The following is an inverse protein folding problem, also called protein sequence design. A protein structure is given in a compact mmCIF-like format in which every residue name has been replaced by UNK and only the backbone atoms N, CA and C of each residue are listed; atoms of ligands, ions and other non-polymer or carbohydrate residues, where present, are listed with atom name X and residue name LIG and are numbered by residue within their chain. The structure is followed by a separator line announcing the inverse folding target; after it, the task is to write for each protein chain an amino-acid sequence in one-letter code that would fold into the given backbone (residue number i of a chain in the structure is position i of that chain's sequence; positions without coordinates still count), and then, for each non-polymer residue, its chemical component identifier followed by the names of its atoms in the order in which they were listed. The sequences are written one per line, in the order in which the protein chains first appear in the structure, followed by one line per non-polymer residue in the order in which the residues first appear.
data_IF_515680767648
#
_entry.id   IF_515680767648
#
_cell.length_a   1.000
_cell.length_b   1.000
_cell.length_c   1.000
_cell.angle_alpha   90.00
_cell.angle_beta   90.00
_cell.angle_gamma   90.00
#
_symmetry.space_group_name_H-M   'P 1'
#
loop_
_entity.id
_entity.type
_entity.pdbx_description
1 polymer ?
#
# COMPACT_ATOMS: atom_id res chain seq x y z
N UNK A 1 -4.58 1.41 -29.21
CA UNK A 1 -5.23 1.32 -27.84
C UNK A 1 -4.50 2.23 -26.82
N UNK A 2 -4.73 3.27 -26.30
CA UNK A 2 -4.61 4.65 -25.48
C UNK A 2 -5.35 3.91 -24.24
N UNK A 3 -3.60 3.36 -23.88
CA UNK A 3 -3.62 2.81 -22.42
C UNK A 3 -3.71 4.06 -21.21
N UNK A 4 -4.39 4.12 -20.47
CA UNK A 4 -4.19 5.07 -19.24
C UNK A 4 -3.53 4.93 -18.50
N UNK A 5 -2.13 5.32 -18.45
CA UNK A 5 -1.12 4.80 -17.43
C UNK A 5 -1.26 5.03 -16.06
N UNK A 6 -1.72 6.66 -15.67
CA UNK A 6 -1.94 6.52 -14.21
C UNK A 6 -3.01 5.46 -13.59
N UNK A 7 -3.79 4.99 -14.52
CA UNK A 7 -4.89 4.15 -14.34
C UNK A 7 -4.63 2.79 -14.14
N UNK A 8 -3.73 2.38 -14.97
CA UNK A 8 -2.53 1.32 -14.67
C UNK A 8 -2.02 1.66 -13.45
N UNK A 9 -0.96 2.09 -13.51
CA UNK A 9 -0.14 2.28 -12.26
C UNK A 9 -1.20 2.32 -10.91
N UNK A 10 -2.12 3.12 -10.73
CA UNK A 10 -2.53 2.73 -9.85
C UNK A 10 -3.27 1.60 -9.55
N UNK A 11 -3.94 0.81 -10.66
CA UNK A 11 -4.39 -0.84 -10.81
C UNK A 11 -3.05 -1.46 -9.75
N UNK A 12 -1.95 -1.43 -10.25
CA UNK A 12 -0.23 -2.13 -9.67
C UNK A 12 -0.27 -1.61 -8.65
N UNK A 13 -0.90 -0.52 -8.33
CA UNK A 13 -0.28 0.01 -6.35
C UNK A 13 -1.31 -0.70 -5.51
N UNK A 14 -2.63 -0.66 -5.80
CA UNK A 14 -3.91 -1.89 -5.40
C UNK A 14 -3.35 -2.81 -5.27
N UNK A 15 -3.07 -3.73 -6.49
CA UNK A 15 -2.95 -5.07 -6.32
C UNK A 15 -2.13 -5.44 -5.32
N UNK A 16 -1.05 -4.23 -5.42
CA UNK A 16 0.38 -4.84 -4.24
C UNK A 16 -0.09 -4.24 -3.21
N UNK A 17 -0.75 -3.27 -2.28
CA UNK A 17 -0.72 -3.27 -1.22
C UNK A 17 -2.47 -4.16 -0.62
N UNK A 18 -3.16 -4.72 -1.88
CA UNK A 18 -4.28 -5.78 -1.27
C UNK A 18 -3.40 -6.70 -1.08
N UNK A 19 -2.15 -7.65 -1.85
CA UNK A 19 -1.75 -9.15 -1.54
C UNK A 19 -0.50 -8.84 -0.37
N UNK A 20 -0.38 -7.25 0.07
CA UNK A 20 0.47 -7.31 1.48
C UNK A 20 -0.68 -7.36 1.99
N UNK A 21 -1.33 -6.68 2.41
CA UNK A 21 -2.33 -7.06 3.58
C UNK A 21 -2.95 -8.09 3.64
N UNK A 22 -3.05 -9.16 2.59
CA UNK A 22 -3.62 -10.39 2.87
C UNK A 22 -2.15 -11.04 3.45
N UNK A 23 -1.29 -10.96 3.38
CA UNK A 23 -0.43 -11.43 3.72
C UNK A 23 0.39 -11.55 5.35
N UNK A 24 -0.24 -10.77 6.00
CA UNK A 24 -0.09 -10.20 7.53
C UNK A 24 -1.33 -10.04 8.16
N UNK A 25 -2.64 -9.68 7.90
CA UNK A 25 -3.93 -9.65 8.30
C UNK A 25 -4.46 -11.37 9.29
N UNK A 26 -3.31 -12.15 9.11
CA UNK A 26 -3.77 -13.23 9.98
C UNK A 26 -2.74 -13.43 11.43
N UNK A 27 -1.65 -12.56 10.68
CA UNK A 27 -0.57 -12.85 12.11
C UNK A 27 -0.72 -11.54 13.06
N UNK A 28 -0.19 -12.49 13.72
CA UNK A 28 -0.39 -11.65 15.53
C UNK A 28 1.06 -10.52 15.49
N UNK A 29 1.61 -10.48 14.50
CA UNK A 29 2.81 -9.80 15.32
C UNK A 29 2.76 -8.44 15.40
N UNK A 30 2.04 -7.38 15.17
CA UNK A 30 1.71 -6.22 15.63
C UNK A 30 1.38 -6.60 17.29
N UNK A 31 0.82 -7.44 17.54
CA UNK A 31 0.42 -7.30 19.04
C UNK A 31 1.46 -7.32 20.27
N UNK A 32 2.93 -7.86 19.71
CA UNK A 32 4.14 -7.86 19.69
C UNK A 32 5.16 -6.13 20.29
N UNK A 33 4.81 -5.29 19.68
CA UNK A 33 4.92 -3.58 19.69
C UNK A 33 3.88 -3.10 20.53
N UNK A 34 2.69 -3.18 19.95
CA UNK A 34 1.62 -2.23 20.33
C UNK A 34 0.72 -3.18 21.75
N UNK A 35 1.35 -2.50 22.85
CA UNK A 35 0.80 -2.53 23.91
C UNK A 35 -0.74 -2.30 24.43
N UNK A 36 -0.99 -1.45 23.79
CA UNK A 36 -2.84 -1.32 23.61
C UNK A 36 -3.80 -2.04 22.72
N UNK A 37 -4.65 -2.60 23.06
CA UNK A 37 -5.65 -3.08 22.34
C UNK A 37 -6.43 -2.81 21.89
N UNK A 38 -6.72 -1.51 22.40
CA UNK A 38 -8.02 -0.70 21.53
C UNK A 38 -7.34 -0.05 20.16
N UNK A 39 -5.76 0.72 20.13
CA UNK A 39 -4.65 1.22 19.25
C UNK A 39 -5.11 -0.58 17.67
N UNK A 40 -4.50 -1.30 18.54
CA UNK A 40 -4.86 -2.36 17.49
C UNK A 40 -5.96 -2.97 17.09
N UNK A 41 -7.04 -3.12 17.58
CA UNK A 41 -8.64 -3.17 17.24
C UNK A 41 -8.43 -1.90 16.09
N UNK A 42 -8.29 -0.88 16.34
CA UNK A 42 -8.85 0.10 15.01
C UNK A 42 -7.68 0.17 13.76
N UNK A 43 -6.56 -0.28 14.18
CA UNK A 43 -5.63 -0.79 13.07
C UNK A 43 -6.47 -2.02 12.17
N UNK A 44 -6.91 -2.93 12.80
CA UNK A 44 -7.15 -4.22 12.02
C UNK A 44 -8.32 -3.54 11.42
N UNK A 45 -9.43 -3.14 12.32
CA UNK A 45 -10.56 -2.36 11.38
C UNK A 45 -10.29 -1.42 10.47
N UNK A 46 -9.43 -0.69 9.98
CA UNK A 46 -8.79 0.18 9.19
C UNK A 46 -8.10 -0.75 7.92
N UNK A 47 -7.32 -1.91 8.63
CA UNK A 47 -7.05 -2.53 7.36
C UNK A 47 -7.95 -3.54 6.77
N UNK A 48 -9.11 -3.84 7.08
CA UNK A 48 -10.44 -4.77 6.97
C UNK A 48 -10.75 -3.61 6.10
N UNK A 49 -11.17 -2.63 6.68
CA UNK A 49 -12.03 -1.85 5.48
C UNK A 49 -11.18 -1.39 4.31
N UNK A 50 -9.84 -1.21 4.50
CA UNK A 50 -9.10 -0.89 3.35
C UNK A 50 -8.90 -2.44 2.18
N UNK A 51 -8.98 -3.12 2.44
CA UNK A 51 -8.81 -4.48 1.79
C UNK A 51 -10.20 -4.47 1.35
N UNK A 52 -11.35 -4.58 1.55
CA UNK A 52 -12.57 -4.31 1.15
C UNK A 52 -12.79 -3.32 0.24
N UNK A 53 -12.19 -2.10 0.20
CA UNK A 53 -12.42 -1.04 -0.67
C UNK A 53 -11.39 -1.52 -1.93
N UNK A 54 -10.29 -1.35 -1.76
CA UNK A 54 -9.44 -2.34 -2.71
C UNK A 54 -10.04 -3.53 -3.42
N UNK A 55 -10.57 -4.28 -2.87
CA UNK A 55 -11.75 -5.87 -3.65
C UNK A 55 -12.61 -4.70 -4.55
N UNK A 56 -13.08 -3.97 -3.78
CA UNK A 56 -14.13 -3.40 -5.18
C UNK A 56 -13.79 -2.53 -6.43
N UNK A 57 -12.79 -2.65 -6.17
CA UNK A 57 -12.19 -1.65 -7.31
C UNK A 57 -10.57 -2.14 -7.83
N UNK A 58 -10.92 -3.33 -7.70
CA UNK A 58 -9.39 -4.39 -8.31
C UNK A 58 -9.94 -5.80 -8.40
N UNK A 59 -9.36 -6.57 -9.60
CA UNK A 59 -10.32 -8.07 -9.10
C UNK A 59 -9.66 -8.65 -8.94
N UNK A 60 -10.34 -10.15 -8.59
CA UNK A 60 -9.68 -11.44 -7.71
C UNK A 60 -8.34 -11.43 -8.44
N UNK A 61 -7.37 -12.38 -7.41
CA UNK A 61 -5.88 -12.32 -7.62
C UNK A 61 -6.04 -13.40 -9.12
N UNK A 62 -6.62 -14.58 -8.91
CA UNK A 62 -6.74 -15.86 -10.20
C UNK A 62 -7.09 -14.55 -11.48
N UNK A 63 -7.52 -13.71 -11.62
CA UNK A 63 -8.42 -12.94 -12.89
C UNK A 63 -6.77 -12.54 -13.34
N UNK A 64 -5.71 -11.98 -12.77
CA UNK A 64 -4.70 -11.47 -13.54
C UNK A 64 -3.78 -12.62 -13.54
N UNK A 65 -3.54 -13.48 -13.00
CA UNK A 65 -2.93 -15.06 -13.30
C UNK A 65 -3.78 -15.69 -14.52
N UNK A 66 -4.80 -15.76 -14.67
CA UNK A 66 -5.37 -16.46 -15.72
C UNK A 66 -5.43 -15.74 -17.08
N UNK A 67 -5.31 -14.53 -16.90
CA UNK A 67 -5.02 -13.17 -17.96
C UNK A 67 -3.68 -13.05 -18.45
N UNK A 68 -2.52 -13.42 -17.59
CA UNK A 68 -1.47 -12.49 -18.00
C UNK A 68 -1.04 -12.89 -19.14
N UNK A 69 -1.61 -13.28 -19.84
CA UNK A 69 -1.01 -12.55 -21.30
C UNK A 69 -1.76 -11.84 -22.12
N UNK A 70 -3.13 -11.15 -21.31
CA UNK A 70 -3.90 -10.62 -21.80
C UNK A 70 -2.80 -8.83 -22.29
N UNK A 71 -2.69 -8.12 -22.81
CA UNK A 71 -2.10 -6.79 -22.79
C UNK A 71 -2.38 -5.58 -21.43
N UNK A 72 -3.02 -5.62 -21.10
CA UNK A 72 -3.32 -4.64 -20.01
C UNK A 72 -3.19 -5.10 -19.03
N UNK A 73 -3.15 -6.36 -18.44
CA UNK A 73 -2.63 -7.70 -16.77
C UNK A 73 -1.34 -7.46 -17.39
N UNK A 74 -0.85 -7.84 -18.37
CA UNK A 74 0.48 -7.21 -18.72
C UNK A 74 1.09 -6.77 -17.61
N UNK A 75 0.58 -5.11 -18.31
CA UNK A 75 1.24 -4.19 -17.82
C UNK A 75 0.75 -3.90 -15.97
N UNK A 76 -0.42 -4.35 -16.02
CA UNK A 76 -0.38 -3.72 -14.36
C UNK A 76 0.56 -4.73 -13.25
N UNK A 77 0.71 -6.25 -14.22
CA UNK A 77 1.76 -7.12 -13.03
C UNK A 77 3.00 -6.41 -12.88
N UNK A 78 3.98 -5.93 -14.62
CA UNK A 78 4.39 -5.25 -14.97
C UNK A 78 5.10 -4.01 -13.89
N UNK A 79 3.81 -3.24 -13.30
CA UNK A 79 4.27 -2.08 -12.25
C UNK A 79 3.99 -2.61 -10.63
N UNK A 80 3.24 -3.68 -11.05
CA UNK A 80 3.30 -4.54 -9.39
C UNK A 80 4.58 -5.04 -9.23
N UNK A 81 5.33 -5.89 -9.97
CA UNK A 81 6.59 -6.04 -9.61
C UNK A 81 7.57 -5.07 -10.17
N UNK A 82 7.44 -3.93 -10.38
CA UNK A 82 8.24 -3.02 -10.17
C UNK A 82 8.09 -2.42 -9.03
N UNK A 83 7.20 -2.32 -8.10
CA UNK A 83 7.31 -2.01 -6.88
C UNK A 83 7.58 -3.31 -5.92
N UNK A 84 7.30 -4.47 -5.92
CA UNK A 84 8.03 -5.42 -5.38
C UNK A 84 9.39 -5.69 -5.49
N UNK A 85 10.31 -5.14 -6.65
CA UNK A 85 11.04 -5.48 -6.64
C UNK A 85 11.95 -4.10 -6.30
N UNK A 86 11.67 -2.67 -6.34
CA UNK A 86 12.07 -1.66 -5.25
C UNK A 86 12.05 -1.86 -3.95
N UNK A 87 10.72 -2.82 -3.52
CA UNK A 87 11.12 -2.54 -1.78
C UNK A 87 11.60 -3.90 -1.74
N UNK A 88 12.00 -4.70 -2.39
CA UNK A 88 12.76 -6.05 -1.90
C UNK A 88 14.25 -5.56 -2.06
N UNK A 89 14.34 -4.57 -2.87
CA UNK A 89 15.66 -3.89 -3.13
C UNK A 89 16.39 -2.93 -1.79
N UNK A 90 15.44 -2.42 -1.31
CA UNK A 90 15.28 -1.48 0.16
C UNK A 90 15.16 -2.18 1.20
N UNK A 91 14.44 -3.37 1.58
CA UNK A 91 14.38 -4.03 2.91
C UNK A 91 15.50 -5.18 2.18
N UNK A 92 16.61 -5.41 3.35
CA UNK A 92 17.65 -6.55 3.32
C UNK A 92 16.86 -7.90 3.80
N UNK A 93 17.09 -8.95 3.56
CA UNK A 93 16.82 -10.12 4.14
C UNK A 93 16.69 -10.54 5.14
N UNK A 94 15.76 -10.81 6.02
CA UNK A 94 15.26 -10.75 7.42
C UNK A 94 14.80 -9.69 8.04
N UNK A 95 14.98 -8.67 7.70
CA UNK A 95 14.80 -6.94 7.81
C UNK A 95 13.42 -7.24 8.45
N UNK A 96 12.96 -6.51 9.68
CA UNK A 96 12.14 -6.20 10.22
C UNK A 96 11.37 -5.24 9.15
N UNK A 97 9.87 -5.02 9.19
CA UNK A 97 9.06 -3.84 8.28
C UNK A 97 7.64 -3.92 8.95
N UNK A 98 6.89 -2.82 8.90
CA UNK A 98 5.85 -2.79 9.21
C UNK A 98 5.09 -2.63 8.41
N UNK A 99 3.91 -3.81 7.35
CA UNK A 99 3.32 -3.81 6.17
C UNK A 99 2.29 -3.25 6.46
N UNK A 100 1.44 -2.40 7.80
CA UNK A 100 0.55 -1.85 7.82
C UNK A 100 0.98 -0.41 7.65
N UNK A 101 2.09 0.31 8.23
CA UNK A 101 2.51 1.83 7.82
C UNK A 101 3.00 1.71 6.60
N UNK A 102 3.48 0.69 5.62
CA UNK A 102 4.05 0.78 4.16
C UNK A 102 2.95 1.39 3.25
N UNK A 103 1.91 0.37 3.61
CA UNK A 103 1.21 0.32 2.49
C UNK A 103 0.04 1.38 2.49
N UNK A 104 -0.23 1.86 3.62
CA UNK A 104 -0.59 3.06 4.10
C UNK A 104 -0.31 4.39 3.13
N UNK A 105 1.58 4.12 3.94
CA UNK A 105 2.20 5.61 3.34
C UNK A 105 2.35 5.47 1.56
N UNK A 106 2.36 4.31 0.97
CA UNK A 106 2.26 4.06 -0.32
C UNK A 106 1.39 4.27 -1.07
N UNK A 107 0.06 4.25 -0.14
CA UNK A 107 -1.37 4.74 -0.94
C UNK A 107 -1.83 6.19 -0.23
N UNK A 108 -0.89 6.72 0.70
CA UNK A 108 -0.74 8.42 1.11
C UNK A 108 -0.31 8.98 0.19
N UNK A 109 1.33 9.12 -0.23
CA UNK A 109 1.71 9.03 -1.50
C UNK A 109 1.25 9.38 -2.77
N UNK A 110 0.52 8.42 -3.32
CA UNK A 110 -0.22 8.47 -4.13
C UNK A 110 -1.40 9.55 -4.73
N UNK A 111 -2.45 9.05 -3.83
CA UNK A 111 -3.49 9.85 -4.02
C UNK A 111 -3.58 10.93 -3.21
N UNK A 112 -2.95 11.45 -2.17
CA UNK A 112 -3.08 12.88 -1.10
C UNK A 112 -2.14 13.87 -1.98
N UNK A 113 -0.32 13.10 -1.67
CA UNK A 113 0.38 13.89 -2.14
C UNK A 113 0.82 14.48 -3.56
N UNK A 114 0.97 12.77 -4.33
CA UNK A 114 0.95 13.44 -5.82
C UNK A 114 -0.60 13.46 -6.40
N UNK A 115 -1.56 13.24 -5.83
CA UNK A 115 -2.67 14.10 -6.72
C UNK A 115 -3.49 13.15 -7.66
N UNK A 116 -2.66 11.39 -7.66
CA UNK A 116 -2.92 10.97 -8.52
C UNK A 116 -4.65 10.40 -8.35
N UNK A 117 -5.41 10.33 -10.04
CA UNK A 117 -6.47 9.88 -10.19
C UNK A 117 -8.02 10.51 -9.00
N UNK A 118 -7.27 11.80 -8.39
CA UNK A 118 -8.38 12.37 -7.46
C UNK A 118 -9.30 13.25 -7.94
N UNK A 119 -10.15 12.90 -9.38
CA UNK A 119 -11.34 12.91 -9.83
C UNK A 119 -11.67 11.95 -9.93
N UNK A 120 -11.59 11.08 -9.88
CA UNK A 120 -12.13 9.27 -9.75
C UNK A 120 -13.03 9.43 -8.64
N UNK A 121 -14.43 8.99 -8.94
CA UNK A 121 -15.39 8.32 -8.18
C UNK A 121 -14.56 7.06 -6.93
N UNK A 122 -13.87 6.21 -7.78
CA UNK A 122 -13.63 5.16 -6.84
C UNK A 122 -12.32 5.64 -5.94
N UNK A 123 -11.66 6.64 -6.14
CA UNK A 123 -10.40 6.97 -5.07
C UNK A 123 -10.79 8.23 -4.22
N UNK A 124 -12.01 9.11 -4.16
CA UNK A 124 -12.50 9.81 -3.66
C UNK A 124 -12.29 9.06 -1.87
N UNK A 125 -12.88 8.00 -1.96
CA UNK A 125 -12.26 7.42 -0.76
C UNK A 125 -11.44 7.40 0.21
N UNK A 126 -10.21 6.64 -0.69
CA UNK A 126 -8.66 6.58 -0.29
C UNK A 126 -8.10 8.49 0.09
N UNK A 127 -8.98 9.47 -0.37
CA UNK A 127 -8.27 10.80 -0.01
C UNK A 127 -9.31 11.39 0.68
N UNK A 128 -10.65 10.85 1.41
CA UNK A 128 -11.05 10.77 2.57
C UNK A 128 -10.96 10.45 3.50
N UNK A 129 -10.72 9.31 3.66
CA UNK A 129 -10.58 8.54 4.84
C UNK A 129 -9.16 9.30 5.44
N UNK A 130 -9.03 8.86 7.14
CA UNK A 130 -8.01 9.83 7.51
C UNK A 130 -6.82 9.77 7.69
N UNK A 131 -6.03 9.81 6.96
CA UNK A 131 -4.33 10.10 6.68
C UNK A 131 -4.15 10.50 8.09
N UNK A 132 -4.21 11.81 8.44
CA UNK A 132 -3.98 12.43 9.39
C UNK A 132 -4.53 11.23 11.15
N UNK A 133 -5.71 10.65 10.90
CA UNK A 133 -5.54 10.01 12.00
C UNK A 133 -4.89 8.75 12.28
N UNK A 134 -4.15 7.92 11.01
CA UNK A 134 -3.41 7.22 10.66
C UNK A 134 -2.23 7.54 11.26
N UNK A 135 -1.44 8.67 10.70
CA UNK A 135 0.12 8.93 11.17
C UNK A 135 0.06 9.18 13.00
N UNK A 136 -1.31 10.26 13.29
CA UNK A 136 -1.19 10.42 14.83
C UNK A 136 -1.16 9.35 15.50
N UNK A 137 -1.71 8.54 15.30
CA UNK A 137 -1.82 6.97 15.72
C UNK A 137 -0.55 6.09 15.74
N UNK A 138 -0.03 5.80 14.57
CA UNK A 138 1.33 5.42 14.21
C UNK A 138 2.32 6.14 14.94
N UNK A 139 2.69 7.17 14.70
CA UNK A 139 3.69 8.08 15.00
C UNK A 139 3.59 8.87 16.23
N UNK A 140 2.56 9.50 16.71
CA UNK A 140 2.19 10.11 17.80
C UNK A 140 2.21 9.37 19.15
N UNK A 141 1.29 8.85 18.66
CA UNK A 141 -0.10 8.06 20.36
C UNK A 141 1.36 6.41 21.05
N UNK A 142 1.98 6.10 19.83
CA UNK A 142 2.92 4.81 19.84
C UNK A 142 3.94 5.35 21.15
N UNK A 143 4.56 4.62 22.34
CA UNK A 143 5.30 5.50 23.10
C UNK A 143 6.95 4.93 22.69
N UNK A 144 6.65 3.74 21.92
CA UNK A 144 7.96 2.54 22.04
C UNK A 144 8.91 3.21 20.86
N UNK A 145 10.39 3.31 21.10
CA UNK A 145 10.90 4.55 20.20
C UNK A 145 11.60 3.41 18.70
N UNK A 146 11.44 2.26 19.17
CA UNK A 146 11.82 1.49 18.01
C UNK A 146 10.77 1.13 17.13
N UNK A 147 9.71 1.15 17.56
CA UNK A 147 8.34 0.67 16.59
C UNK A 147 8.21 2.30 15.74
N UNK A 148 8.60 3.29 15.84
CA UNK A 148 8.92 4.75 15.47
C UNK A 148 9.70 4.62 14.42
N UNK A 149 10.85 4.23 15.13
CA UNK A 149 11.83 4.16 13.77
C UNK A 149 11.63 3.47 12.78
N UNK A 150 10.78 1.97 13.22
CA UNK A 150 10.70 1.47 12.17
C UNK A 150 9.26 1.90 10.94
N UNK A 151 8.59 2.73 11.85
CA UNK A 151 7.51 3.52 10.90
C UNK A 151 8.44 4.69 10.09
N UNK A 152 8.98 5.29 11.18
CA UNK A 152 9.42 6.30 10.16
C UNK A 152 9.94 5.84 8.50
N UNK A 153 10.97 4.42 8.84
CA UNK A 153 11.65 4.19 7.92
C UNK A 153 10.76 3.79 6.18
N UNK A 154 9.27 3.02 7.04
CA UNK A 154 8.29 2.49 5.81
C UNK A 154 7.73 3.59 5.55
N UNK A 155 7.77 4.77 5.76
CA UNK A 155 7.49 5.89 5.17
C UNK A 155 8.77 6.62 4.18
N UNK A 156 10.28 6.36 4.55
CA UNK A 156 10.70 6.86 3.50
C UNK A 156 10.87 5.79 2.58
N UNK A 157 10.53 4.59 2.50
CA UNK A 157 10.85 3.36 1.49
C UNK A 157 9.45 3.72 0.74
N UNK A 158 8.68 4.10 1.33
CA UNK A 158 7.62 4.40 0.17
C UNK A 158 7.33 5.32 -0.48
N UNK A 159 8.00 6.73 -0.06
CA UNK A 159 8.35 8.41 -0.90
C UNK A 159 9.63 7.62 -2.01
N UNK A 160 10.30 6.34 -1.41
CA UNK A 160 11.65 6.47 -2.64
C UNK A 160 10.43 5.38 -3.80
N UNK A 161 9.73 4.60 -3.01
CA UNK A 161 9.03 3.60 -4.00
C UNK A 161 8.27 3.86 -5.06
N UNK A 162 7.75 5.33 -4.35
CA UNK A 162 6.14 5.75 -5.28
C UNK A 162 7.26 7.26 -6.31
N UNK A 163 7.95 7.67 -5.83
CA UNK A 163 8.61 8.41 -7.48
C UNK A 163 8.97 7.93 -7.75
N UNK A 164 10.29 6.87 -7.60
CA UNK A 164 10.38 6.23 -8.57
C UNK A 164 9.38 5.58 -9.65
N UNK A 165 8.22 5.02 -9.14
CA UNK A 165 7.20 4.44 -9.72
C UNK A 165 6.39 5.58 -10.72
N UNK A 166 6.23 6.47 -9.98
CA UNK A 166 5.56 7.42 -10.69
C UNK A 166 6.06 8.34 -12.28
N UNK A 167 7.49 8.05 -12.16
CA UNK A 167 8.50 8.23 -13.44
C UNK A 167 8.64 7.02 -14.11
N UNK A 168 8.38 5.49 -13.49
CA UNK A 168 8.04 4.58 -14.30
C UNK A 168 7.64 4.62 -15.51
N UNK A 169 7.97 4.28 -16.47
CA UNK A 169 7.32 3.90 -18.05
C UNK A 169 7.59 2.81 -18.73
N UNK A 170 6.09 2.12 -18.44
CA UNK A 170 5.69 0.54 -19.21
C UNK A 170 6.58 1.07 -20.50
N UNK A 171 7.79 0.06 -20.96
CA UNK A 171 7.94 0.21 -22.43
C UNK A 171 7.47 -1.36 -23.16
#
# INVERSE_FOLDING_TARGET
MILNLSKIKTESLLLFCKDLILSYKDKKEIEKYVMDKEIIEKFNNIGSDMLKQISNVTYPQNYYLENRKHYRVKVVLDGYNFINNEISKNLKQNEEFNPSMLYFSLLALWFKELNKESKSKEYIYFILYPYSNVYDKLLVEIKDKDFKILNIKMIELAEKVIYNFDKYSFR
#
